data_IF_283073926812
#
_entry.id   IF_283073926812
#
_cell.length_a   1.000
_cell.length_b   1.000
_cell.length_c   1.000
_cell.angle_alpha   90.00
_cell.angle_beta   90.00
_cell.angle_gamma   90.00
#
_symmetry.space_group_name_H-M   'P 1'
#
loop_
_entity.id
_entity.type
_entity.pdbx_description
1 polymer ?
#
# COMPACT_ATOMS: atom_id res chain seq x y z
N UNK A 1 11.86 -7.82 1.70
CA UNK A 1 10.93 -7.73 3.16
C UNK A 1 9.92 -6.66 2.59
N UNK A 2 8.89 -6.69 3.76
CA UNK A 2 7.82 -5.25 3.94
C UNK A 2 7.03 -5.11 5.34
N UNK A 3 7.33 -3.44 5.53
CA UNK A 3 6.92 -3.19 6.89
C UNK A 3 6.14 -2.10 6.34
N UNK A 4 5.47 -1.27 7.31
CA UNK A 4 5.20 0.47 7.33
C UNK A 4 6.39 1.00 8.10
N UNK A 5 7.44 0.66 8.47
CA UNK A 5 8.49 1.10 9.64
C UNK A 5 9.94 0.82 8.88
N UNK A 6 10.11 1.53 8.30
CA UNK A 6 11.92 1.78 7.54
C UNK A 6 12.89 0.86 8.70
N UNK A 7 12.60 1.35 9.54
CA UNK A 7 14.01 0.51 10.69
C UNK A 7 13.68 -0.51 10.99
N UNK A 8 12.45 -0.87 10.91
CA UNK A 8 11.53 -2.65 11.05
C UNK A 8 12.76 -3.53 9.83
N UNK A 9 12.47 -2.47 8.93
CA UNK A 9 12.54 -3.53 7.48
C UNK A 9 14.40 -3.43 7.26
N UNK A 10 15.18 -2.09 8.04
CA UNK A 10 16.64 -2.30 8.52
C UNK A 10 17.15 -3.46 8.86
N UNK A 11 16.31 -3.49 10.62
CA UNK A 11 16.65 -4.39 11.12
C UNK A 11 16.77 -5.82 10.70
N UNK A 12 15.61 -6.74 9.66
CA UNK A 12 15.46 -7.44 9.68
C UNK A 12 16.58 -7.62 8.24
N UNK A 13 17.07 -6.59 7.60
CA UNK A 13 17.86 -6.43 6.26
C UNK A 13 19.38 -7.13 6.57
N UNK A 14 19.28 -6.45 7.76
CA UNK A 14 20.50 -6.43 8.84
C UNK A 14 20.78 -7.64 9.45
N UNK A 15 20.07 -8.53 10.19
CA UNK A 15 19.82 -9.79 10.43
C UNK A 15 19.85 -11.10 9.44
N UNK A 16 18.99 -11.02 8.30
CA UNK A 16 19.09 -11.64 7.53
C UNK A 16 20.28 -12.80 6.84
N UNK A 17 21.34 -11.54 6.39
CA UNK A 17 22.73 -11.87 5.52
C UNK A 17 22.98 -12.88 6.78
N UNK A 18 23.34 -12.60 7.86
CA UNK A 18 24.42 -13.61 9.35
C UNK A 18 23.82 -14.80 9.35
N UNK A 19 22.34 -14.93 9.69
CA UNK A 19 21.65 -16.02 9.68
C UNK A 19 21.80 -17.08 8.34
N UNK A 20 21.49 -16.27 7.31
CA UNK A 20 21.82 -16.70 6.39
C UNK A 20 23.17 -17.78 6.04
N UNK A 21 23.87 -16.96 6.23
CA UNK A 21 26.00 -17.58 6.40
C UNK A 21 25.72 -18.87 7.16
N UNK A 22 25.14 -18.59 8.69
CA UNK A 22 25.80 -19.39 9.67
C UNK A 22 24.96 -20.88 8.91
N UNK A 23 23.61 -20.93 7.72
CA UNK A 23 22.91 -21.86 7.24
C UNK A 23 23.70 -22.77 6.10
N UNK A 24 24.55 -21.70 5.32
CA UNK A 24 24.74 -22.12 4.30
C UNK A 24 26.58 -22.71 4.90
N UNK A 25 27.56 -22.68 5.89
CA UNK A 25 28.32 -22.86 5.88
C UNK A 25 27.98 -24.31 7.08
N UNK A 26 26.91 -24.62 8.01
CA UNK A 26 26.97 -25.98 7.90
C UNK A 26 26.39 -26.73 7.34
N UNK A 27 26.24 -26.53 6.07
CA UNK A 27 25.70 -27.36 4.85
C UNK A 27 26.87 -27.39 3.81
N UNK A 28 28.01 -26.67 4.10
CA UNK A 28 29.38 -26.54 2.60
C UNK A 28 28.89 -26.09 1.52
N UNK A 29 27.79 -25.34 1.31
CA UNK A 29 27.63 -23.76 0.23
C UNK A 29 28.22 -22.72 0.24
N UNK A 30 28.26 -22.58 -0.69
CA UNK A 30 28.64 -20.94 -1.08
C UNK A 30 27.19 -20.22 -0.94
N UNK A 31 27.11 -18.56 -0.71
CA UNK A 31 26.54 -17.93 -0.34
C UNK A 31 26.76 -16.53 -0.94
N UNK A 32 25.74 -15.79 -1.98
CA UNK A 32 26.03 -14.86 -2.97
C UNK A 32 24.75 -14.09 -2.37
N UNK A 33 24.31 -12.74 -2.13
CA UNK A 33 23.30 -11.83 -1.80
C UNK A 33 23.70 -10.74 -2.44
N UNK A 34 22.51 -10.25 -3.28
CA UNK A 34 21.87 -8.94 -3.95
C UNK A 34 20.56 -8.50 -3.79
N UNK A 35 21.10 -6.92 -2.89
CA UNK A 35 19.67 -6.41 -3.09
C UNK A 35 19.30 -5.93 -4.65
N UNK A 36 18.19 -6.45 -4.77
CA UNK A 36 17.80 -6.26 -5.95
C UNK A 36 16.54 -4.61 -6.07
N UNK A 37 16.09 -4.38 -5.10
CA UNK A 37 14.98 -3.66 -4.92
C UNK A 37 14.48 -3.32 -3.36
N UNK A 38 14.77 -2.27 -3.13
CA UNK A 38 14.43 -1.25 -1.52
C UNK A 38 13.50 0.43 -2.28
N UNK A 39 12.41 -0.21 -1.81
CA UNK A 39 11.06 0.84 -1.40
C UNK A 39 11.04 1.53 0.19
N UNK A 40 11.60 2.84 -0.02
CA UNK A 40 10.84 3.30 1.77
C UNK A 40 9.40 3.46 1.93
N UNK A 41 9.28 3.30 3.24
CA UNK A 41 8.31 3.54 3.80
C UNK A 41 7.30 4.95 2.98
N UNK A 42 6.31 4.91 2.74
CA UNK A 42 5.65 5.65 1.43
C UNK A 42 4.21 6.78 2.59
N UNK A 43 4.15 7.43 3.14
CA UNK A 43 3.38 7.91 3.49
C UNK A 43 2.22 8.73 2.57
N UNK A 44 1.03 8.79 2.45
CA UNK A 44 0.32 9.62 1.03
C UNK A 44 -0.28 10.67 1.97
N UNK A 45 -0.45 11.94 1.30
CA UNK A 45 -0.71 13.64 1.38
C UNK A 45 -1.84 13.09 2.43
N UNK A 46 -2.10 13.65 3.83
CA UNK A 46 -2.66 13.56 4.60
C UNK A 46 -4.05 14.60 4.23
N UNK A 47 -4.24 15.86 3.29
CA UNK A 47 -4.89 16.32 3.15
C UNK A 47 -6.06 15.33 1.86
N UNK A 48 -5.63 14.40 1.18
CA UNK A 48 -5.81 13.72 0.23
C UNK A 48 -6.17 12.63 1.16
N UNK A 49 -5.85 12.34 1.44
CA UNK A 49 -6.66 10.92 2.54
C UNK A 49 -7.62 11.47 3.36
N UNK A 50 -7.90 12.50 3.73
CA UNK A 50 -9.18 13.49 4.51
C UNK A 50 -9.94 13.92 3.91
N UNK A 51 -9.81 14.19 2.27
CA UNK A 51 -10.90 13.90 1.25
C UNK A 51 -11.29 12.73 0.92
N UNK A 52 -10.95 11.42 0.89
CA UNK A 52 -11.01 10.13 0.67
C UNK A 52 -12.08 9.99 1.92
N UNK A 53 -11.31 10.21 3.30
CA UNK A 53 -12.45 9.47 4.68
C UNK A 53 -13.61 10.32 4.50
N UNK A 54 -13.58 11.69 4.50
CA UNK A 54 -14.74 12.80 4.36
C UNK A 54 -15.76 12.17 3.02
N UNK A 55 -15.64 11.59 1.85
CA UNK A 55 -16.34 11.47 0.90
C UNK A 55 -17.18 10.08 1.39
N UNK A 56 -16.10 9.23 1.97
CA UNK A 56 -16.48 7.85 2.07
C UNK A 56 -18.28 8.24 3.61
N UNK A 57 -17.63 9.16 4.10
CA UNK A 57 -18.80 9.86 5.29
C UNK A 57 -19.67 10.10 5.47
N UNK A 58 -19.66 11.35 3.60
CA UNK A 58 -20.88 11.62 3.72
C UNK A 58 -21.53 10.74 2.66
N UNK A 59 -21.03 9.67 1.96
CA UNK A 59 -21.87 8.17 1.68
C UNK A 59 -22.37 7.43 2.60
N UNK A 60 -22.15 7.86 3.34
CA UNK A 60 -22.33 6.75 4.43
C UNK A 60 -22.53 5.72 4.64
N UNK A 61 -21.14 5.43 3.88
CA UNK A 61 -20.18 3.81 3.72
C UNK A 61 -19.59 3.85 5.28
N UNK A 62 -19.66 2.31 5.79
CA UNK A 62 -18.33 1.71 6.29
C UNK A 62 -16.54 1.99 6.13
N UNK A 63 -16.17 2.14 6.94
CA UNK A 63 -14.78 3.03 6.63
C UNK A 63 -13.31 2.27 7.42
N UNK A 64 -12.20 2.28 7.37
CA UNK A 64 -11.25 2.29 7.99
C UNK A 64 -10.18 2.56 7.17
N UNK A 65 -9.36 3.27 8.40
CA UNK A 65 -7.44 3.61 7.99
C UNK A 65 -6.99 2.26 7.49
N UNK A 66 -6.33 2.21 6.52
CA UNK A 66 -5.10 0.37 6.18
C UNK A 66 -4.39 1.42 5.59
N UNK A 67 -3.05 0.32 5.89
CA UNK A 67 -2.28 0.65 4.89
C UNK A 67 -1.97 -0.53 3.93
N UNK A 68 -1.50 -0.22 2.56
CA UNK A 68 -1.46 -0.86 1.73
C UNK A 68 -0.29 -1.86 1.51
N UNK A 69 -0.51 -3.04 1.67
CA UNK A 69 0.91 -4.37 1.71
C UNK A 69 1.48 -4.30 0.21
N UNK A 70 1.07 -3.96 -0.70
CA UNK A 70 1.45 -3.64 -1.84
C UNK A 70 2.05 -2.57 -2.89
N UNK A 71 2.75 -2.77 -3.55
CA UNK A 71 3.15 -1.73 -4.42
C UNK A 71 2.42 -1.51 -5.34
N UNK A 72 2.03 -0.27 -5.89
CA UNK A 72 1.30 0.62 -6.37
C UNK A 72 1.76 2.00 -7.13
N UNK A 73 1.61 2.26 -8.52
CA UNK A 73 1.98 3.44 -9.15
C UNK A 73 1.82 4.49 -8.03
N UNK A 74 0.72 4.75 -7.77
CA UNK A 74 0.70 5.63 -6.21
C UNK A 74 1.66 6.14 -5.77
N UNK A 75 2.07 5.30 -4.74
CA UNK A 75 3.47 5.02 -4.21
C UNK A 75 4.47 5.91 -4.60
N UNK A 76 4.61 5.90 -6.35
CA UNK A 76 5.92 6.62 -6.68
C UNK A 76 5.55 8.49 -7.68
N UNK A 77 3.92 8.25 -7.61
CA UNK A 77 3.67 9.44 -7.65
C UNK A 77 3.45 10.22 -6.41
N UNK A 78 3.26 9.38 -5.11
CA UNK A 78 2.98 9.97 -3.87
C UNK A 78 4.57 11.31 -3.36
N UNK A 79 5.72 10.79 -4.37
CA UNK A 79 7.35 11.55 -4.21
C UNK A 79 7.37 13.07 -4.34
N UNK A 80 6.03 13.00 -5.64
CA UNK A 80 6.09 14.55 -6.34
C UNK A 80 4.87 15.05 -6.30
N UNK A 81 3.90 14.71 -5.78
CA UNK A 81 2.44 15.46 -6.18
C UNK A 81 1.64 15.00 -5.02
N UNK A 82 0.62 15.68 -4.34
CA UNK A 82 -0.44 15.49 -3.02
C UNK A 82 -1.08 14.19 -3.70
N UNK A 83 -1.27 12.91 -2.75
CA UNK A 83 -2.09 11.69 -3.26
C UNK A 83 -2.14 10.82 -2.67
N UNK A 84 -3.28 10.21 -2.52
CA UNK A 84 -4.30 9.12 -1.55
C UNK A 84 -4.27 8.15 -2.42
N UNK A 85 -4.77 6.73 -1.94
CA UNK A 85 -5.67 5.93 -2.42
C UNK A 85 -6.78 5.50 -2.20
N UNK A 86 -7.61 4.88 -2.28
CA UNK A 86 -8.83 4.20 -1.71
C UNK A 86 -8.92 2.81 -2.71
N UNK A 87 -9.54 2.03 -1.29
CA UNK A 87 -9.37 1.06 -1.11
C UNK A 87 -11.04 -0.05 -1.15
N UNK A 88 -11.39 -1.34 -1.89
CA UNK A 88 -12.40 -2.06 -2.17
C UNK A 88 -12.04 -3.28 -1.35
N UNK A 89 -13.36 -3.48 -0.62
CA UNK A 89 -12.73 -5.04 -0.12
C UNK A 89 -12.80 -5.85 -1.77
N UNK A 90 -12.30 -6.99 -1.21
CA UNK A 90 -12.01 -8.14 -2.55
C UNK A 90 -12.86 -9.36 -1.96
N UNK A 91 -13.20 -10.39 -2.43
CA UNK A 91 -13.62 -11.17 -1.94
C UNK A 91 -12.59 -12.44 -1.20
N UNK A 92 -12.85 -12.62 -0.21
CA UNK A 92 -11.55 -13.51 0.54
C UNK A 92 -9.90 -12.85 1.08
N UNK A 93 -10.01 -11.36 0.34
CA UNK A 93 -8.88 -11.21 0.34
C UNK A 93 -7.58 -11.37 -1.02
N UNK A 94 -8.36 -12.39 -1.55
CA UNK A 94 -7.86 -13.06 -2.85
C UNK A 94 -7.36 -12.21 -3.83
N UNK A 95 -5.94 -11.77 -4.07
CA UNK A 95 -5.57 -11.62 -5.41
C UNK A 95 -4.09 -12.40 -6.19
N UNK A 96 -3.92 -11.99 -7.33
CA UNK A 96 -3.23 -12.29 -7.99
C UNK A 96 -3.46 -13.64 -8.24
N UNK A 97 -4.67 -13.78 -8.42
CA UNK A 97 -5.74 -15.54 -8.94
C UNK A 97 -6.82 -14.77 -9.75
N UNK A 98 -6.92 -16.13 -11.09
CA UNK A 98 -8.16 -15.72 -11.52
C UNK A 98 -10.03 -15.84 -10.71
N UNK A 99 -10.05 -16.07 -9.47
CA UNK A 99 -11.16 -16.33 -8.73
C UNK A 99 -10.63 -14.72 -8.01
N UNK A 100 -9.95 -14.13 -8.15
CA UNK A 100 -10.24 -12.53 -7.63
C UNK A 100 -11.83 -11.97 -7.99
N UNK A 101 -12.39 -11.41 -6.81
CA UNK A 101 -13.51 -10.87 -7.54
C UNK A 101 -14.40 -10.21 -6.26
N UNK A 102 -14.60 -9.20 -6.96
CA UNK A 102 -15.52 -7.51 -6.07
C UNK A 102 -17.25 -7.96 -6.54
N UNK A 103 -18.01 -7.37 -5.40
CA UNK A 103 -19.02 -7.18 -5.54
C UNK A 103 -19.49 -6.33 -5.99
N UNK A 104 -20.45 -5.86 -6.92
CA UNK A 104 -21.04 -4.74 -8.16
C UNK A 104 -21.36 -3.75 -7.24
N UNK A 105 -21.77 -3.63 -5.99
CA UNK A 105 -21.71 -2.75 -4.91
C UNK A 105 -20.60 -2.25 -4.15
N UNK A 106 -19.93 -3.26 -3.74
CA UNK A 106 -18.25 -2.63 -3.34
C UNK A 106 -17.59 -1.55 -4.61
N UNK A 107 -17.69 -2.12 -6.18
CA UNK A 107 -17.14 -1.60 -6.69
C UNK A 107 -17.92 -0.44 -7.46
N UNK A 108 -19.32 0.36 -7.17
CA UNK A 108 -19.91 1.47 -6.99
C UNK A 108 -19.64 1.89 -5.69
N UNK A 109 -19.06 1.93 -4.66
CA UNK A 109 -19.04 2.12 -3.89
C UNK A 109 -17.16 2.86 -3.79
N UNK A 110 -16.57 2.58 -4.35
CA UNK A 110 -15.45 2.79 -4.71
C UNK A 110 -14.98 3.44 -5.56
N UNK A 111 -15.84 3.83 -6.65
CA UNK A 111 -15.95 4.51 -7.42
C UNK A 111 -16.40 6.19 -7.25
N UNK A 112 -17.48 5.56 -6.21
CA UNK A 112 -18.50 7.34 -5.92
C UNK A 112 -17.53 7.69 -5.03
N UNK A 113 -16.70 7.13 -3.90
CA UNK A 113 -16.01 8.07 -2.93
C UNK A 113 -14.53 8.59 -3.86
N UNK A 114 -14.34 7.59 -5.18
CA UNK A 114 -13.32 8.80 -5.81
C UNK A 114 -13.79 9.71 -6.47
N UNK A 115 -15.00 9.62 -6.75
CA UNK A 115 -15.81 10.76 -7.73
C UNK A 115 -16.00 12.43 -6.46
N UNK A 116 -16.48 11.95 -5.37
CA UNK A 116 -16.34 12.58 -4.17
C UNK A 116 -15.15 13.46 -4.12
N UNK A 117 -13.73 12.77 -3.69
CA UNK A 117 -12.77 13.27 -2.97
C UNK A 117 -12.46 14.16 -4.67
N UNK A 118 -12.43 13.30 -5.95
CA UNK A 118 -11.42 14.28 -6.72
C UNK A 118 -12.38 15.43 -7.22
N UNK A 119 -13.73 15.68 -7.17
CA UNK A 119 -14.28 16.96 -7.58
C UNK A 119 -13.73 17.83 -6.22
N UNK A 120 -13.71 17.21 -5.09
CA UNK A 120 -13.31 18.42 -3.76
C UNK A 120 -12.06 18.73 -3.86
N UNK A 121 -11.48 17.95 -4.43
CA UNK A 121 -9.81 18.52 -4.94
C UNK A 121 -9.51 19.58 -6.04
N UNK A 122 -10.53 19.05 -7.11
CA UNK A 122 -10.60 20.23 -8.16
C UNK A 122 -11.16 21.00 -7.66
N UNK A 123 -12.28 21.20 -6.55
CA UNK A 123 -12.47 22.19 -6.52
C UNK A 123 -12.42 23.39 -5.60
N UNK A 124 -11.04 23.21 -5.14
CA UNK A 124 -10.46 23.88 -4.10
C UNK A 124 -9.88 25.08 -4.36
N UNK A 125 -9.83 26.27 -3.19
CA UNK A 125 -9.14 27.25 -3.95
C UNK A 125 -7.78 27.12 -4.45
N UNK A 126 -7.80 28.36 -5.12
CA UNK A 126 -6.09 28.06 -5.71
C UNK A 126 -5.36 29.32 -4.25
#
# INVERSE_FOLDING_TARGET
FRHPSDAQIQGLAESFPEEARKLVEANGCKLELTELFRIPAQPFDASCVDLVRQAAKRLGLPSREIISGAGHDAVYVARSVPTAMIFTPCKDGLSHNEAESIMPEEAEAGCQVLFEAVVARANRPL
#
